data_IF_713342819015
#
_entry.id   IF_713342819015
#
_cell.length_a   1.000
_cell.length_b   1.000
_cell.length_c   1.000
_cell.angle_alpha   90.00
_cell.angle_beta   90.00
_cell.angle_gamma   90.00
#
_symmetry.space_group_name_H-M   'P 1'
#
loop_
_entity.id
_entity.type
_entity.pdbx_description
1 polymer ?
#
# COMPACT_ATOMS: atom_id res chain seq x y z
N UNK A 1 0.99 8.52 28.09
CA UNK A 1 -0.13 8.06 27.42
C UNK A 1 -1.04 8.99 27.37
N UNK A 2 -1.76 9.15 26.01
CA UNK A 2 -2.16 10.35 25.32
C UNK A 2 -3.70 10.59 25.00
N UNK A 3 -4.29 9.59 25.85
CA UNK A 3 -5.69 9.23 25.89
C UNK A 3 -6.39 10.33 26.50
N UNK A 4 -5.84 11.18 27.50
CA UNK A 4 -6.63 12.75 28.08
C UNK A 4 -6.56 13.18 26.87
N UNK A 5 -5.51 13.64 25.48
CA UNK A 5 -5.57 14.68 24.82
C UNK A 5 -6.99 14.78 23.53
N UNK A 6 -7.60 15.29 24.09
CA UNK A 6 -8.78 15.74 23.45
C UNK A 6 -8.39 15.92 21.80
N UNK A 7 -7.31 16.86 21.42
CA UNK A 7 -7.24 17.06 20.13
C UNK A 7 -6.49 16.03 19.61
N UNK A 8 -5.60 15.47 20.02
CA UNK A 8 -5.32 14.33 19.12
C UNK A 8 -6.35 12.92 18.81
N UNK A 9 -7.27 12.99 19.67
CA UNK A 9 -8.36 11.94 18.95
C UNK A 9 -9.47 12.60 18.24
N UNK A 10 -9.48 14.05 18.53
CA UNK A 10 -10.30 14.25 18.03
C UNK A 10 -9.85 14.76 16.13
N UNK A 11 -8.13 14.90 15.81
CA UNK A 11 -8.07 14.89 14.83
C UNK A 11 -7.60 13.58 13.98
N UNK A 12 -7.61 12.49 14.93
CA UNK A 12 -7.65 10.74 14.09
C UNK A 12 -9.15 10.89 14.01
N UNK A 13 -10.15 11.39 14.56
CA UNK A 13 -11.53 11.04 13.90
C UNK A 13 -11.88 11.54 12.94
N UNK A 14 -11.40 13.08 12.88
CA UNK A 14 -11.29 13.67 11.39
C UNK A 14 -10.45 12.82 10.18
N UNK A 15 -9.57 12.51 10.21
CA UNK A 15 -8.98 11.45 9.45
C UNK A 15 -9.49 11.04 9.36
N UNK A 16 -10.24 9.80 10.13
CA UNK A 16 -10.71 8.51 9.61
C UNK A 16 -12.26 8.69 8.98
N UNK A 17 -12.90 9.79 9.28
CA UNK A 17 -13.96 10.39 8.50
C UNK A 17 -13.63 10.83 7.01
N UNK A 18 -12.37 11.49 6.70
CA UNK A 18 -12.05 12.27 5.43
C UNK A 18 -11.72 11.43 4.95
N UNK A 19 -10.91 10.13 5.17
CA UNK A 19 -10.52 8.77 4.49
C UNK A 19 -11.96 8.12 3.86
N UNK A 20 -12.88 7.83 4.62
CA UNK A 20 -14.06 7.18 4.47
C UNK A 20 -14.91 7.99 3.36
N UNK A 21 -14.86 9.07 3.54
CA UNK A 21 -15.51 10.33 3.05
C UNK A 21 -15.11 10.20 1.04
N UNK A 22 -13.68 10.45 1.51
CA UNK A 22 -13.26 10.06 -0.36
C UNK A 22 -13.45 8.88 -0.77
N UNK A 23 -12.94 7.31 -0.10
CA UNK A 23 -13.55 6.52 -0.28
C UNK A 23 -14.99 6.45 -1.09
N UNK A 24 -15.70 6.58 -0.25
CA UNK A 24 -17.39 6.74 -0.29
C UNK A 24 -17.82 7.59 -1.43
N UNK A 25 -17.24 9.15 -1.55
CA UNK A 25 -17.66 10.03 -3.25
C UNK A 25 -16.83 8.90 -4.56
N UNK A 26 -15.88 8.23 -4.05
CA UNK A 26 -15.43 7.90 -5.19
C UNK A 26 -15.21 6.43 -5.91
N UNK A 27 -16.58 5.82 -4.61
CA UNK A 27 -16.91 4.23 -4.91
C UNK A 27 -17.59 4.01 -6.45
N UNK A 28 -18.27 5.03 -6.74
CA UNK A 28 -19.29 4.85 -7.67
C UNK A 28 -18.46 4.52 -9.00
N UNK A 29 -17.54 5.66 -9.48
CA UNK A 29 -16.55 5.78 -10.15
C UNK A 29 -15.35 4.21 -10.39
N UNK A 30 -14.77 3.87 -9.14
CA UNK A 30 -14.43 3.01 -9.32
C UNK A 30 -14.80 1.60 -9.18
N UNK A 31 -16.01 1.45 -8.41
CA UNK A 31 -16.84 0.10 -8.83
C UNK A 31 -17.43 -0.04 -10.64
N UNK A 32 -17.13 0.98 -11.58
CA UNK A 32 -17.30 1.02 -12.73
C UNK A 32 -17.36 -0.23 -13.83
N UNK A 33 -15.78 -0.31 -13.49
CA UNK A 33 -15.48 -1.39 -14.44
C UNK A 33 -13.49 -1.82 -13.19
N UNK A 34 -13.23 -3.07 -13.79
CA UNK A 34 -12.33 -3.60 -13.02
C UNK A 34 -11.35 -2.92 -13.69
N UNK A 35 -11.17 -1.98 -14.87
CA UNK A 35 -9.88 -0.86 -15.03
C UNK A 35 -9.54 0.29 -14.12
N UNK A 36 -11.06 0.74 -14.19
CA UNK A 36 -10.87 1.83 -12.97
C UNK A 36 -11.09 1.62 -11.27
N UNK A 37 -11.32 0.38 -10.92
CA UNK A 37 -11.21 -0.53 -9.35
C UNK A 37 -9.69 -0.82 -9.31
N UNK A 38 -8.66 -1.26 -10.21
CA UNK A 38 -7.29 -1.32 -10.20
C UNK A 38 -6.85 -0.44 -10.56
N UNK A 39 -6.51 0.29 -11.64
CA UNK A 39 -5.87 1.28 -12.08
C UNK A 39 -6.20 2.70 -12.16
N UNK A 40 -7.74 3.04 -11.69
CA UNK A 40 -8.22 4.23 -11.73
C UNK A 40 -8.04 4.91 -13.16
N UNK A 41 -8.56 4.23 -14.29
CA UNK A 41 -8.64 4.12 -15.55
C UNK A 41 -7.47 4.92 -16.05
N UNK A 42 -6.50 4.47 -15.47
CA UNK A 42 -4.71 5.27 -15.70
C UNK A 42 -5.10 6.40 -16.29
N UNK A 43 -6.22 7.28 -15.81
CA UNK A 43 -6.66 9.13 -16.09
C UNK A 43 -6.11 9.82 -14.87
N UNK A 44 -5.27 9.13 -13.66
CA UNK A 44 -4.48 9.84 -12.15
C UNK A 44 -2.65 10.54 -13.08
N UNK A 45 -3.03 12.02 -12.86
CA UNK A 45 -1.73 12.41 -13.00
C UNK A 45 -0.66 11.64 -12.44
N UNK A 46 0.79 12.07 -13.15
CA UNK A 46 1.86 10.92 -12.52
C UNK A 46 1.98 11.34 -11.47
N UNK A 47 2.21 12.75 -10.73
CA UNK A 47 2.61 12.86 -9.47
C UNK A 47 1.51 12.41 -8.41
N UNK A 48 0.56 12.26 -8.51
CA UNK A 48 -0.60 11.59 -7.59
C UNK A 48 0.05 9.85 -7.72
N UNK A 49 -0.17 9.83 -8.81
CA UNK A 49 0.37 7.76 -9.22
C UNK A 49 1.69 8.14 -8.36
N UNK A 50 2.71 8.59 -8.64
CA UNK A 50 4.11 8.80 -7.86
C UNK A 50 3.42 8.35 -6.04
N UNK A 51 2.71 9.27 -5.83
CA UNK A 51 2.74 9.89 -4.11
C UNK A 51 1.73 9.30 -3.99
N UNK A 52 0.89 7.91 -4.52
CA UNK A 52 0.18 6.59 -3.96
C UNK A 52 0.83 5.19 -3.69
N UNK A 53 2.29 5.40 -5.30
CA UNK A 53 2.92 4.81 -5.24
C UNK A 53 3.88 4.17 -3.82
N UNK A 54 4.75 5.54 -3.68
CA UNK A 54 5.24 5.88 -1.86
C UNK A 54 4.96 5.40 -1.54
N UNK A 55 3.32 5.89 -1.24
CA UNK A 55 2.48 5.77 0.00
C UNK A 55 2.48 4.13 0.56
N UNK A 56 2.08 3.51 -0.52
CA UNK A 56 2.03 2.05 -0.79
C UNK A 56 3.44 1.68 0.11
N UNK A 57 4.61 1.98 -0.02
CA UNK A 57 5.78 0.94 -0.07
C UNK A 57 5.68 2.09 1.23
N UNK A 58 5.77 3.43 1.88
CA UNK A 58 5.94 3.77 3.07
C UNK A 58 5.10 2.99 3.83
N UNK A 59 5.18 1.60 4.52
CA UNK A 59 4.37 1.12 5.69
C UNK A 59 4.94 1.73 7.02
N UNK A 60 3.84 0.42 7.71
CA UNK A 60 4.41 0.92 9.24
C UNK A 60 5.74 0.51 9.65
N UNK A 61 6.58 -0.05 8.25
CA UNK A 61 8.19 -0.45 8.46
C UNK A 61 8.98 1.24 8.68
N UNK A 62 8.15 2.29 7.83
CA UNK A 62 9.19 3.31 8.08
C UNK A 62 8.39 4.05 9.42
N UNK A 63 7.50 4.31 9.90
CA UNK A 63 7.03 4.60 11.14
C UNK A 63 7.69 4.10 12.44
N UNK A 64 8.10 2.70 12.27
CA UNK A 64 8.55 1.78 13.62
C UNK A 64 9.36 0.96 13.36
N UNK A 65 9.99 0.46 12.36
CA UNK A 65 11.23 -0.62 11.81
C UNK A 65 12.36 0.70 11.76
N UNK A 66 12.02 1.94 10.87
CA UNK A 66 13.77 2.83 10.57
C UNK A 66 13.67 3.49 12.14
N UNK A 67 13.18 4.28 12.73
CA UNK A 67 13.58 4.58 14.03
C UNK A 67 13.90 3.56 15.09
N UNK A 68 13.30 2.26 15.04
CA UNK A 68 13.97 1.47 16.36
C UNK A 68 15.15 1.02 15.74
N UNK A 69 15.73 0.58 14.47
CA UNK A 69 16.92 0.66 13.71
C UNK A 69 17.31 1.51 13.95
N UNK A 70 17.73 3.09 14.05
CA UNK A 70 18.46 3.95 14.53
C UNK A 70 18.24 4.36 16.03
N UNK A 71 17.70 3.03 16.93
CA UNK A 71 18.01 3.58 18.45
C UNK A 71 18.99 2.68 18.38
N UNK A 72 18.72 1.32 17.63
CA UNK A 72 19.72 0.16 18.49
C UNK A 72 21.50 0.52 17.85
N UNK A 73 21.20 0.97 16.31
CA UNK A 73 22.52 1.38 15.35
C UNK A 73 22.93 2.51 15.48
N UNK A 74 22.46 3.73 15.67
CA UNK A 74 23.00 4.66 15.38
C UNK A 74 22.31 5.07 14.10
N UNK A 75 22.81 6.89 13.52
CA UNK A 75 22.29 7.17 12.48
C UNK A 75 22.68 7.06 11.41
N UNK A 76 23.49 5.93 11.21
CA UNK A 76 24.64 5.62 9.91
C UNK A 76 23.58 4.39 9.16
N UNK A 77 22.73 3.72 9.72
CA UNK A 77 22.25 2.58 8.98
C UNK A 77 20.92 2.99 8.70
N UNK A 78 20.26 3.86 9.33
CA UNK A 78 19.04 4.44 8.83
C UNK A 78 19.44 5.21 7.49
N UNK A 79 20.42 6.07 7.51
CA UNK A 79 20.60 6.50 6.42
C UNK A 79 21.23 5.98 5.16
N UNK A 80 21.55 4.83 5.26
CA UNK A 80 21.90 4.10 4.42
C UNK A 80 20.77 3.21 4.12
N UNK A 81 20.06 2.83 4.27
CA UNK A 81 18.70 2.66 3.91
C UNK A 81 18.43 3.81 3.29
N UNK A 82 17.60 4.65 3.70
CA UNK A 82 17.28 6.09 3.57
C UNK A 82 17.86 5.82 1.57
N UNK A 83 19.29 5.90 1.63
CA UNK A 83 19.85 6.12 0.30
C UNK A 83 19.88 5.51 -0.64
N UNK A 84 19.55 4.15 -0.40
CA UNK A 84 19.46 2.78 -0.86
C UNK A 84 17.88 2.63 -1.54
N UNK A 85 16.94 3.21 -0.75
CA UNK A 85 15.61 3.23 -0.72
C UNK A 85 15.75 4.13 -2.05
N UNK A 86 16.21 5.17 -1.94
CA UNK A 86 16.25 6.77 -3.10
C UNK A 86 16.40 6.10 -4.36
N UNK A 87 17.98 5.59 -4.29
CA UNK A 87 18.76 5.27 -5.40
C UNK A 87 17.78 4.21 -6.09
N UNK A 88 17.73 2.88 -5.21
CA UNK A 88 16.77 1.93 -6.06
C UNK A 88 15.42 1.98 -6.90
N UNK A 89 14.54 2.65 -5.85
CA UNK A 89 13.21 3.64 -6.49
C UNK A 89 13.69 4.67 -7.94
N UNK A 90 14.48 5.00 -7.62
CA UNK A 90 14.90 5.66 -9.40
C UNK A 90 15.50 4.75 -9.93
N UNK A 91 16.12 3.76 -9.83
CA UNK A 91 16.82 3.07 -10.98
C UNK A 91 15.62 1.86 -11.02
N UNK A 92 15.08 1.50 -10.49
CA UNK A 92 13.29 0.70 -10.55
C UNK A 92 12.66 1.55 -11.80
N UNK A 93 12.34 2.75 -11.18
CA UNK A 93 10.97 3.77 -12.33
C UNK A 93 12.01 3.53 -13.46
N UNK A 94 13.36 4.19 -13.78
CA UNK A 94 14.10 4.52 -14.70
C UNK A 94 14.17 3.52 -15.77
N UNK A 95 14.88 2.15 -15.17
CA UNK A 95 15.12 0.83 -15.94
C UNK A 95 13.95 -0.50 -16.16
N UNK A 96 13.01 -0.08 -15.15
CA UNK A 96 12.07 -1.42 -15.04
C UNK A 96 10.76 -0.66 -15.21
N UNK A 97 10.08 -0.12 -14.86
CA UNK A 97 8.61 0.44 -15.08
C UNK A 97 8.37 1.04 -16.00
N UNK A 98 9.26 2.22 -16.81
CA UNK A 98 9.09 2.25 -18.01
C UNK A 98 9.17 1.73 -19.32
N UNK A 99 10.06 0.05 -19.15
CA UNK A 99 10.27 -0.97 -20.14
C UNK A 99 8.83 -2.08 -19.60
N UNK A 100 8.45 -2.33 -18.09
CA UNK A 100 7.36 -2.58 -18.38
C UNK A 100 5.88 -1.96 -18.60
N UNK A 101 6.00 -1.06 -18.50
CA UNK A 101 4.80 -0.44 -19.38
C UNK A 101 4.64 -0.06 -21.08
N UNK A 102 5.90 -0.15 -21.58
CA UNK A 102 5.27 0.16 -22.96
C UNK A 102 5.36 -1.57 -23.33
N UNK A 103 5.57 -2.62 -22.75
CA UNK A 103 5.46 -3.93 -23.45
C UNK A 103 4.32 -4.45 -22.71
N UNK A 104 3.43 -3.83 -21.51
CA UNK A 104 1.79 -4.43 -21.02
C UNK A 104 1.29 -3.86 -22.19
N UNK A 105 1.55 -2.61 -22.71
CA UNK A 105 0.64 -1.87 -23.57
C UNK A 105 0.62 -3.24 -25.20
N UNK A 106 1.66 -3.39 -25.39
CA UNK A 106 1.96 -4.04 -27.00
C UNK A 106 1.04 -5.85 -26.69
N UNK A 107 1.23 -6.06 -25.28
CA UNK A 107 0.90 -7.73 -24.55
C UNK A 107 -0.56 -7.62 -24.54
N UNK A 108 -1.56 -6.93 -24.71
CA UNK A 108 -3.10 -6.68 -24.47
C UNK A 108 -3.28 -5.64 -23.07
N UNK A 109 -2.21 -4.69 -23.04
CA UNK A 109 -2.62 -3.78 -22.56
C UNK A 109 -2.98 -4.30 -20.56
N UNK A 110 -1.87 -5.24 -20.22
CA UNK A 110 -2.25 -6.03 -18.92
C UNK A 110 -2.31 -5.05 -17.84
N UNK A 111 -3.47 -5.39 -16.62
CA UNK A 111 -3.55 -4.48 -15.54
C UNK A 111 -2.57 -5.06 -14.53
N UNK A 112 -2.00 -6.20 -14.07
CA UNK A 112 -1.71 -6.87 -13.03
C UNK A 112 -0.19 -7.80 -13.35
N UNK A 113 0.58 -7.82 -12.47
CA UNK A 113 1.78 -8.89 -13.10
C UNK A 113 1.75 -10.13 -13.33
N UNK A 114 0.60 -10.44 -13.14
CA UNK A 114 0.46 -11.97 -13.77
C UNK A 114 -0.25 -12.42 -14.53
N UNK A 115 -1.06 -10.96 -14.92
CA UNK A 115 -1.76 -11.12 -16.12
C UNK A 115 -0.63 -10.67 -17.38
N UNK A 116 0.30 -10.07 -16.57
CA UNK A 116 1.12 -9.30 -17.92
C UNK A 116 2.30 -10.68 -18.29
N UNK A 117 2.40 -11.37 -17.08
CA UNK A 117 3.01 -12.89 -17.82
C UNK A 117 2.70 -13.64 -18.18
N UNK A 118 1.19 -13.94 -18.13
CA UNK A 118 0.34 -14.73 -18.64
C UNK A 118 0.10 -14.23 -20.32
N UNK A 119 -0.14 -13.34 -20.53
CA UNK A 119 0.56 -12.38 -22.21
C UNK A 119 1.46 -12.67 -22.54
N UNK A 120 2.64 -12.19 -21.75
CA UNK A 120 4.09 -11.88 -22.79
C UNK A 120 4.58 -13.40 -22.84
N UNK A 121 4.61 -14.19 -22.23
CA UNK A 121 4.36 -15.70 -22.31
C UNK A 121 3.58 -16.58 -23.15
N UNK A 122 2.16 -16.20 -23.66
CA UNK A 122 1.59 -16.87 -24.04
C UNK A 122 1.13 -17.82 -23.00
N UNK A 123 0.66 -18.37 -22.11
CA UNK A 123 0.81 -18.87 -20.48
C UNK A 123 -0.88 -19.08 -21.27
N UNK A 124 -1.24 -20.27 -21.92
CA UNK A 124 -2.45 -20.79 -22.70
C UNK A 124 -2.93 -21.65 -21.29
N UNK A 125 -1.83 -21.81 -20.16
CA UNK A 125 -2.42 -23.03 -18.91
C UNK A 125 -2.46 -22.02 -17.71
N UNK A 126 -2.29 -21.05 -17.44
CA UNK A 126 -2.11 -19.81 -16.71
C UNK A 126 -1.14 -20.44 -15.26
N UNK A 127 -0.05 -21.35 -15.85
CA UNK A 127 1.07 -21.94 -14.75
C UNK A 127 1.73 -20.90 -14.24
N UNK A 128 2.30 -19.91 -15.56
CA UNK A 128 3.49 -18.64 -14.72
C UNK A 128 2.46 -17.54 -14.06
N UNK A 129 0.93 -18.00 -14.51
CA UNK A 129 0.29 -16.39 -13.54
C UNK A 129 -0.35 -16.67 -12.70
N UNK A 130 -0.31 -18.55 -12.06
CA UNK A 130 -0.91 -18.79 -10.94
C UNK A 130 0.42 -18.95 -10.38
N UNK A 131 1.48 -18.91 -10.10
CA UNK A 131 2.56 -19.03 -9.42
C UNK A 131 2.93 -17.62 -9.11
N UNK A 132 2.89 -17.24 -10.11
CA UNK A 132 3.03 -15.44 -9.30
C UNK A 132 2.38 -15.01 -8.68
N UNK A 133 0.84 -15.22 -8.80
CA UNK A 133 -0.28 -14.72 -8.04
C UNK A 133 -0.30 -14.96 -6.57
N UNK A 134 0.14 -16.31 -6.36
CA UNK A 134 0.63 -17.80 -5.53
C UNK A 134 1.42 -16.56 -4.64
N UNK A 135 2.80 -16.58 -5.25
CA UNK A 135 4.12 -15.95 -4.41
C UNK A 135 3.40 -14.44 -4.52
N UNK A 136 2.72 -13.35 -4.77
CA UNK A 136 2.57 -12.04 -4.58
C UNK A 136 1.36 -12.00 -3.32
N UNK A 137 0.21 -13.20 -3.23
CA UNK A 137 -0.47 -13.40 -2.41
C UNK A 137 0.39 -13.70 -0.78
N UNK A 138 1.04 -14.81 -0.99
CA UNK A 138 1.73 -15.30 0.72
C UNK A 138 2.70 -14.06 0.79
N UNK A 139 3.06 -13.44 0.29
CA UNK A 139 4.33 -12.37 0.54
C UNK A 139 3.54 -10.98 0.89
N UNK A 140 2.22 -10.72 0.20
CA UNK A 140 2.04 -9.50 0.76
C UNK A 140 0.34 -9.74 1.62
N UNK A 141 0.45 -11.32 2.15
CA UNK A 141 -0.49 -11.29 3.41
C UNK A 141 0.81 -11.22 4.69
N UNK A 142 1.97 -11.47 4.57
CA UNK A 142 2.94 -11.32 5.20
C UNK A 142 2.97 -9.86 5.92
N UNK A 143 2.89 -9.05 4.48
CA UNK A 143 3.47 -7.67 4.57
C UNK A 143 2.09 -6.89 5.45
N UNK A 144 0.90 -7.20 4.69
CA UNK A 144 -0.22 -6.65 5.29
C UNK A 144 -0.37 -6.92 6.93
N UNK A 145 0.08 -8.15 7.50
CA UNK A 145 -0.49 -8.56 8.64
C UNK A 145 0.86 -7.66 9.60
N UNK A 146 1.90 -7.74 9.13
CA UNK A 146 2.74 -6.26 9.77
C UNK A 146 2.51 -5.19 9.85
N UNK A 147 1.67 -4.54 9.06
CA UNK A 147 0.72 -3.15 9.20
C UNK A 147 -0.10 -2.99 9.95
N UNK A 148 -1.03 -4.29 10.23
CA UNK A 148 -2.18 -4.27 11.25
C UNK A 148 -1.57 -4.34 12.78
N UNK A 149 -0.15 -5.31 12.49
CA UNK A 149 0.30 -5.23 13.80
C UNK A 149 1.13 -4.30 14.63
N UNK A 150 1.33 -3.06 13.83
CA UNK A 150 1.83 -1.58 13.82
C UNK A 150 0.79 -0.43 14.49
N UNK A 151 -0.45 -0.83 13.92
CA UNK A 151 -1.65 -0.59 14.18
C UNK A 151 -1.81 -0.78 16.09
N UNK A 152 -1.78 -2.05 16.09
CA UNK A 152 -2.17 -2.59 17.39
C UNK A 152 -1.23 -1.77 18.30
N UNK A 153 0.02 -2.09 17.80
CA UNK A 153 1.28 -1.82 19.28
C UNK A 153 1.17 -0.03 19.10
N UNK A 154 1.46 0.76 17.86
CA UNK A 154 1.05 2.19 18.11
C UNK A 154 0.15 2.91 19.04
N UNK A 155 -1.84 2.08 18.90
CA UNK A 155 -2.55 2.70 19.54
C UNK A 155 -2.09 1.97 21.58
N UNK A 156 -1.61 0.33 21.60
CA UNK A 156 -1.73 -0.10 22.53
C UNK A 156 -0.29 0.79 23.27
N UNK A 157 0.58 1.76 22.51
CA UNK A 157 1.83 2.35 23.51
C UNK A 157 1.11 3.79 23.51
N UNK A 158 0.68 4.08 22.69
CA UNK A 158 0.31 5.74 22.63
C UNK A 158 -1.02 6.18 23.81
N UNK A 159 -1.68 5.35 23.55
CA UNK A 159 -3.25 5.59 24.43
C UNK A 159 -3.65 4.53 25.24
N UNK A 160 -2.93 3.28 25.70
CA UNK A 160 -2.73 2.23 26.31
C UNK A 160 -4.30 1.38 26.00
N UNK A 161 -4.27 1.22 25.11
CA UNK A 161 -5.73 0.70 24.58
C UNK A 161 -5.49 -0.75 24.30
N UNK A 162 -6.24 -2.21 24.53
CA UNK A 162 -5.81 -3.52 24.18
C UNK A 162 -5.66 -3.46 22.55
N UNK A 163 -4.56 -4.33 22.64
CA UNK A 163 -3.55 -4.68 21.51
C UNK A 163 -4.43 -5.39 19.91
N UNK A 164 -4.88 -5.96 20.90
CA UNK A 164 -6.05 -7.08 19.80
C UNK A 164 -7.10 -6.70 18.96
N UNK A 165 -7.90 -5.93 19.82
CA UNK A 165 -9.47 -5.02 19.87
C UNK A 165 -8.64 -3.49 18.73
N UNK A 166 -7.59 -3.01 19.30
CA UNK A 166 -6.92 -1.98 17.89
C UNK A 166 -6.87 -2.43 16.66
N UNK A 167 -5.80 -3.25 16.98
CA UNK A 167 -5.66 -4.47 15.11
C UNK A 167 -6.91 -4.56 14.88
N UNK A 168 -8.08 -5.09 15.05
CA UNK A 168 -8.96 -5.75 15.18
C UNK A 168 -9.98 -4.49 13.91
N UNK A 169 -10.17 -3.57 15.12
CA UNK A 169 -10.61 -2.42 14.66
C UNK A 169 -10.21 -1.79 13.35
N UNK A 170 -8.67 -1.35 13.64
CA UNK A 170 -8.06 -0.97 12.42
C UNK A 170 -7.87 -2.04 11.39
N UNK A 171 -8.05 -2.49 11.01
CA UNK A 171 -8.06 -3.60 9.93
C UNK A 171 -9.43 -3.89 9.76
N UNK A 172 -10.58 -3.52 10.38
CA UNK A 172 -12.08 -3.73 9.92
C UNK A 172 -12.41 -2.42 9.08
N UNK A 173 -11.76 -0.99 9.70
CA UNK A 173 -11.58 0.37 8.99
C UNK A 173 -10.69 0.33 7.45
N UNK A 174 -9.97 -0.14 7.68
CA UNK A 174 -8.53 -0.60 6.42
C UNK A 174 -9.87 -1.27 5.17
N UNK A 175 -10.23 -2.66 5.53
CA UNK A 175 -10.93 -3.68 4.59
C UNK A 175 -12.13 -2.78 3.99
N UNK A 176 -12.68 -2.22 4.87
CA UNK A 176 -13.73 -0.79 4.93
C UNK A 176 -13.75 -0.05 3.71
N UNK A 177 -12.79 0.47 3.61
CA UNK A 177 -12.06 1.71 2.67
C UNK A 177 -11.98 0.81 1.28
N UNK A 178 -11.03 0.14 1.70
CA UNK A 178 -10.59 -0.06 0.42
C UNK A 178 -11.49 -1.21 -0.22
N UNK A 179 -12.21 -2.38 0.04
CA UNK A 179 -13.49 -2.31 -1.10
C UNK A 179 -14.31 -1.29 -1.43
N UNK A 180 -14.69 -0.44 -0.73
CA UNK A 180 -15.31 0.62 -1.64
C UNK A 180 -14.64 1.28 -2.08
N UNK A 181 -13.60 1.37 -2.06
CA UNK A 181 -12.87 2.96 -3.15
C UNK A 181 -12.07 2.56 -4.23
N UNK A 182 -11.49 0.95 -4.00
CA UNK A 182 -10.17 0.94 -4.87
C UNK A 182 -9.46 2.01 -5.12
N UNK A 183 -8.93 1.95 -6.55
CA UNK A 183 -7.67 2.40 -6.65
C UNK A 183 -7.69 3.98 -6.33
N UNK A 184 -9.01 4.68 -6.07
CA UNK A 184 -9.16 6.26 -6.48
C UNK A 184 -9.66 6.66 -5.04
N UNK A 185 -9.25 5.65 -3.77
CA UNK A 185 -9.25 5.86 -2.20
C UNK A 185 -8.18 6.45 -1.82
#
# INVERSE_FOLDING_TARGET
MVTKDFWVLLAMVIYFVAMLTIGFIYSKRSNSSTRQYFAGGRGVGPWLTALSAEASDMSGWLLMGLPGVAYFTGAADPLWTALGLALGTYLNWKLVARRLRRYSVVAGDAITIPDFFSKRFHDKRNIVSTIAALIILVFFCVYVGSCFVTVGKLFSTLFGWDYHLTMVIGAAIVFAYTVIGGYLS
#
